data_IF_734275922947
#
_entry.id   IF_734275922947
#
_cell.length_a   1.000
_cell.length_b   1.000
_cell.length_c   1.000
_cell.angle_alpha   90.00
_cell.angle_beta   90.00
_cell.angle_gamma   90.00
#
_symmetry.space_group_name_H-M   'P 1'
#
loop_
_entity.id
_entity.type
_entity.pdbx_description
1 polymer ?
#
# COMPACT_ATOMS: atom_id res chain seq x y z
N UNK A 1 -42.75 -30.39 -47.83
CA UNK A 1 -43.22 -29.59 -46.44
C UNK A 1 -42.43 -29.66 -45.43
N UNK A 2 -42.12 -28.62 -44.75
CA UNK A 2 -40.82 -28.50 -43.69
C UNK A 2 -41.85 -29.37 -42.53
N UNK A 3 -40.74 -29.93 -41.61
CA UNK A 3 -41.67 -30.70 -40.59
C UNK A 3 -41.37 -29.98 -39.29
N UNK A 4 -42.16 -30.01 -38.37
CA UNK A 4 -41.92 -29.19 -37.15
C UNK A 4 -40.77 -29.33 -36.80
N UNK A 5 -39.96 -30.80 -36.71
CA UNK A 5 -39.00 -30.78 -36.13
C UNK A 5 -37.78 -29.59 -36.76
N UNK A 6 -37.75 -29.88 -38.22
CA UNK A 6 -36.91 -29.22 -38.94
C UNK A 6 -36.69 -27.58 -38.91
N UNK A 7 -37.83 -27.35 -38.68
CA UNK A 7 -37.87 -25.84 -38.69
C UNK A 7 -37.52 -25.40 -36.92
N UNK A 8 -37.38 -25.96 -35.64
CA UNK A 8 -37.23 -26.00 -34.77
C UNK A 8 -35.93 -26.00 -34.75
N UNK A 9 -34.79 -27.27 -35.55
CA UNK A 9 -33.58 -27.26 -35.36
C UNK A 9 -32.79 -26.35 -36.51
N UNK A 10 -33.51 -25.50 -37.22
CA UNK A 10 -32.94 -24.32 -37.83
C UNK A 10 -32.59 -22.92 -37.05
N UNK A 11 -33.83 -22.96 -35.72
CA UNK A 11 -34.06 -22.25 -34.83
C UNK A 11 -32.52 -22.14 -34.24
N UNK A 12 -32.56 -23.33 -33.30
CA UNK A 12 -31.68 -23.66 -32.46
C UNK A 12 -30.35 -23.36 -32.91
N UNK A 13 -30.26 -23.95 -33.88
CA UNK A 13 -28.81 -23.93 -34.57
C UNK A 13 -28.24 -22.25 -35.14
N UNK A 14 -29.53 -21.67 -35.83
CA UNK A 14 -29.20 -20.02 -35.83
C UNK A 14 -28.77 -19.70 -34.55
N UNK A 15 -29.45 -19.86 -33.35
CA UNK A 15 -29.58 -19.25 -31.76
C UNK A 15 -27.59 -19.87 -31.48
N UNK A 16 -27.82 -20.80 -31.57
CA UNK A 16 -26.12 -20.99 -31.09
C UNK A 16 -24.91 -20.47 -32.26
N UNK A 17 -25.29 -20.91 -33.72
CA UNK A 17 -24.34 -20.14 -34.36
C UNK A 17 -24.12 -18.36 -33.91
N UNK A 18 -24.98 -17.63 -33.47
CA UNK A 18 -25.14 -16.46 -32.94
C UNK A 18 -24.40 -16.40 -31.54
N UNK A 19 -24.73 -17.13 -30.77
CA UNK A 19 -24.03 -17.36 -29.53
C UNK A 19 -22.43 -17.83 -29.67
N UNK A 20 -22.19 -18.93 -30.62
CA UNK A 20 -20.62 -18.71 -31.05
C UNK A 20 -19.98 -18.02 -31.29
N UNK A 21 -20.89 -16.91 -32.35
CA UNK A 21 -19.62 -16.09 -32.58
C UNK A 21 -20.21 -14.81 -31.71
N UNK A 22 -20.62 -15.00 -30.51
CA UNK A 22 -20.36 -13.49 -29.79
C UNK A 22 -19.38 -13.66 -29.04
N UNK A 23 -19.59 -15.40 -28.52
CA UNK A 23 -18.51 -15.92 -27.39
C UNK A 23 -16.95 -16.05 -28.04
N UNK A 24 -17.11 -16.23 -29.66
CA UNK A 24 -15.49 -16.42 -30.31
C UNK A 24 -14.83 -15.07 -30.19
N UNK A 25 -16.01 -13.64 -30.27
CA UNK A 25 -15.60 -12.50 -30.54
C UNK A 25 -15.11 -12.15 -29.16
N UNK A 26 -16.16 -11.96 -27.99
CA UNK A 26 -15.30 -12.32 -26.41
C UNK A 26 -14.16 -12.57 -26.12
N UNK A 27 -13.64 -13.76 -26.77
CA UNK A 27 -12.57 -14.70 -26.44
C UNK A 27 -11.07 -14.43 -26.96
N UNK A 28 -12.02 -13.63 -28.26
CA UNK A 28 -10.44 -12.92 -28.78
C UNK A 28 -10.06 -11.53 -27.96
N UNK A 29 -10.91 -10.82 -27.79
CA UNK A 29 -10.83 -9.95 -26.94
C UNK A 29 -10.47 -10.17 -25.68
N UNK A 30 -10.66 -10.88 -25.06
CA UNK A 30 -9.78 -11.09 -23.98
C UNK A 30 -8.60 -11.78 -24.00
N UNK A 31 -8.36 -12.43 -25.06
CA UNK A 31 -6.98 -12.88 -25.10
C UNK A 31 -6.26 -11.53 -25.06
N UNK A 32 -6.37 -10.79 -26.11
CA UNK A 32 -5.53 -9.44 -25.99
C UNK A 32 -5.33 -8.65 -24.94
N UNK A 33 -6.82 -8.71 -23.97
CA UNK A 33 -6.46 -8.20 -22.69
C UNK A 33 -5.55 -8.68 -22.00
N UNK A 34 -5.85 -10.28 -21.73
CA UNK A 34 -4.67 -10.93 -21.16
C UNK A 34 -2.89 -11.07 -21.67
N UNK A 35 -2.59 -10.92 -23.00
CA UNK A 35 -1.46 -10.03 -23.35
C UNK A 35 -1.05 -8.85 -22.82
N UNK A 36 -2.22 -7.98 -22.87
CA UNK A 36 -1.48 -6.61 -21.83
C UNK A 36 -1.41 -6.94 -20.65
N UNK A 37 -2.13 -7.79 -20.42
CA UNK A 37 -1.89 -7.54 -18.51
C UNK A 37 -0.40 -8.38 -18.41
N UNK A 38 -0.51 -9.74 -18.95
CA UNK A 38 0.96 -9.96 -18.69
C UNK A 38 2.43 -9.39 -19.06
N UNK A 39 2.04 -8.42 -20.01
CA UNK A 39 2.97 -7.73 -20.39
C UNK A 39 3.37 -6.38 -19.30
N UNK A 40 2.19 -6.18 -18.15
CA UNK A 40 2.28 -5.05 -17.30
C UNK A 40 2.46 -5.39 -16.08
N UNK A 41 2.25 -6.68 -16.22
CA UNK A 41 2.84 -7.75 -14.85
C UNK A 41 4.31 -8.16 -15.20
N UNK A 42 5.15 -8.08 -16.38
CA UNK A 42 6.36 -8.33 -16.09
C UNK A 42 6.56 -6.91 -15.96
N UNK A 43 6.13 -6.09 -16.80
CA UNK A 43 6.60 -4.73 -16.59
C UNK A 43 6.52 -3.82 -14.60
N UNK A 44 5.40 -4.38 -13.76
CA UNK A 44 5.66 -4.33 -12.48
C UNK A 44 6.65 -5.21 -11.55
N UNK A 45 6.94 -6.57 -12.10
CA UNK A 45 7.87 -7.16 -11.67
C UNK A 45 9.45 -6.64 -11.43
N UNK A 46 9.56 -5.94 -13.03
CA UNK A 46 10.83 -5.09 -13.11
C UNK A 46 10.81 -3.73 -12.40
N UNK A 47 9.77 -3.25 -12.35
CA UNK A 47 9.38 -1.73 -11.44
C UNK A 47 9.72 -2.53 -10.48
N UNK A 48 9.51 -3.27 -9.82
CA UNK A 48 9.44 -3.90 -8.12
C UNK A 48 10.97 -4.24 -7.68
N UNK A 49 11.50 -4.83 -8.11
CA UNK A 49 13.29 -5.23 -8.41
C UNK A 49 13.89 -3.50 -8.52
N UNK A 50 13.51 -2.69 -9.28
CA UNK A 50 13.88 -1.31 -9.09
C UNK A 50 13.63 -0.53 -7.78
N UNK A 51 12.27 -0.82 -7.55
CA UNK A 51 11.78 -0.39 -6.08
C UNK A 51 12.22 -0.98 -5.18
N UNK A 52 12.30 -1.94 -4.87
CA UNK A 52 13.06 -2.92 -3.84
C UNK A 52 14.86 -2.12 -4.04
N UNK A 53 15.40 -2.35 -4.90
CA UNK A 53 16.75 -1.91 -4.92
C UNK A 53 16.63 -0.29 -4.61
N UNK A 54 15.74 0.80 -4.80
CA UNK A 54 15.46 1.71 -4.44
C UNK A 54 14.95 2.14 -3.03
N UNK A 55 14.57 1.11 -2.38
CA UNK A 55 14.04 1.04 -0.82
C UNK A 55 14.42 0.37 -0.36
N UNK A 56 16.14 -0.37 -0.21
CA UNK A 56 17.02 -0.70 0.34
C UNK A 56 17.42 0.86 0.90
N UNK A 57 17.58 2.24 -0.07
CA UNK A 57 18.24 3.44 0.14
C UNK A 57 17.40 4.44 1.65
N UNK A 58 15.66 4.39 1.40
CA UNK A 58 15.03 5.11 2.00
C UNK A 58 14.90 4.05 3.54
N UNK A 59 15.31 2.83 3.28
CA UNK A 59 15.27 1.78 4.92
C UNK A 59 16.36 2.62 6.05
N UNK A 60 17.27 2.82 5.14
CA UNK A 60 18.05 3.00 5.89
C UNK A 60 18.48 4.58 5.98
N UNK A 61 17.98 5.31 5.49
CA UNK A 61 16.90 7.00 6.02
C UNK A 61 16.20 7.20 7.18
N UNK A 62 14.91 6.16 7.41
CA UNK A 62 14.30 6.15 8.36
C UNK A 62 14.89 5.21 9.32
N UNK A 63 15.74 4.75 9.62
CA UNK A 63 16.41 4.09 11.00
C UNK A 63 17.36 5.05 11.28
N UNK A 64 18.01 6.02 10.44
CA UNK A 64 18.58 7.37 10.74
C UNK A 64 17.76 8.63 11.35
N UNK A 65 16.54 8.52 10.96
CA UNK A 65 15.58 9.77 11.38
C UNK A 65 15.10 9.01 12.29
N UNK A 66 14.32 8.23 12.95
CA UNK A 66 14.16 7.52 13.90
C UNK A 66 14.99 7.55 15.66
N UNK A 67 16.37 7.06 14.96
CA UNK A 67 17.42 7.10 15.66
C UNK A 67 17.96 8.82 16.02
N UNK A 68 17.84 9.79 15.14
CA UNK A 68 17.86 11.14 15.69
C UNK A 68 16.93 11.72 16.43
N UNK A 69 15.69 10.99 16.02
CA UNK A 69 14.57 11.46 16.93
C UNK A 69 14.60 10.89 18.43
N UNK A 70 14.88 9.83 18.54
CA UNK A 70 15.32 9.36 19.98
C UNK A 70 16.18 10.12 20.38
N UNK A 71 17.15 10.71 20.12
CA UNK A 71 18.45 11.43 20.31
C UNK A 71 18.01 12.54 20.95
N UNK A 72 17.15 13.37 20.20
CA UNK A 72 16.80 14.45 20.47
C UNK A 72 16.02 14.74 21.66
N UNK A 73 14.61 13.72 22.23
CA UNK A 73 13.77 13.34 23.24
C UNK A 73 15.06 13.39 23.99
N UNK A 74 15.86 12.66 23.86
CA UNK A 74 16.73 12.28 25.31
C UNK A 74 17.64 13.60 26.02
N UNK A 75 17.85 14.31 24.98
CA UNK A 75 18.98 15.37 25.07
C UNK A 75 17.55 16.46 26.03
N UNK A 76 16.67 16.56 25.36
CA UNK A 76 16.07 18.01 26.01
C UNK A 76 15.31 16.94 27.07
N UNK A 77 15.26 16.05 27.26
CA UNK A 77 14.92 15.11 28.74
C UNK A 77 15.51 15.69 30.05
N UNK A 78 17.47 15.56 29.54
CA UNK A 78 18.58 15.37 30.37
C UNK A 78 18.47 17.13 30.75
N UNK A 79 18.70 18.06 29.40
CA UNK A 79 18.27 19.27 29.89
C UNK A 79 17.34 19.94 30.95
N UNK A 80 16.32 19.37 30.63
CA UNK A 80 15.17 19.68 31.41
C UNK A 80 14.99 19.49 32.58
N UNK A 81 16.06 17.72 33.21
CA UNK A 81 16.02 17.73 34.58
C UNK A 81 16.83 18.15 35.31
N UNK A 82 18.49 18.53 34.57
CA UNK A 82 19.24 19.61 34.85
C UNK A 82 19.08 20.72 35.46
N UNK A 83 17.93 22.05 34.62
CA UNK A 83 16.98 23.10 35.06
C UNK A 83 16.36 22.31 36.36
N UNK A 84 15.11 21.73 36.30
CA UNK A 84 13.98 21.36 37.51
C UNK A 84 14.77 21.28 38.63
N UNK A 85 16.39 20.07 38.58
CA UNK A 85 17.09 20.14 39.90
C UNK A 85 18.03 21.64 40.71
N UNK A 86 17.63 22.45 40.02
CA UNK A 86 18.09 23.42 40.58
C UNK A 86 16.27 24.27 41.31
N UNK A 87 15.58 24.12 41.52
CA UNK A 87 14.37 24.55 41.64
C UNK A 87 14.02 23.26 43.29
N UNK A 88 14.23 22.88 43.27
CA UNK A 88 14.23 22.01 44.80
C UNK A 88 14.98 21.99 46.33
N UNK A 89 15.87 23.17 45.93
CA UNK A 89 16.48 23.70 47.30
C UNK A 89 16.19 25.05 47.37
N UNK A 90 15.37 24.67 48.43
CA UNK A 90 14.63 25.73 49.13
C UNK A 90 13.91 25.34 50.23
N UNK A 91 14.99 25.09 51.52
CA UNK A 91 14.11 24.86 52.92
C UNK A 91 13.83 25.89 52.98
N UNK A 92 12.60 26.14 53.67
CA UNK A 92 12.09 27.46 54.35
C UNK A 92 12.40 27.09 55.43
N UNK A 93 13.08 27.36 56.37
CA UNK A 93 12.46 27.79 58.09
C UNK A 93 13.13 29.29 58.10
N UNK A 94 12.19 30.38 58.27
CA UNK A 94 12.46 31.75 58.92
C UNK A 94 11.41 32.20 59.47
N UNK A 95 11.72 31.82 60.89
CA UNK A 95 10.79 31.99 61.69
C UNK A 95 11.02 33.59 62.17
N UNK A 96 10.71 34.17 61.48
CA UNK A 96 10.53 35.92 62.44
C UNK A 96 9.15 35.80 63.39
N UNK A 97 9.35 36.35 64.31
CA UNK A 97 7.62 36.87 65.46
C UNK A 97 8.05 35.56 66.17
N UNK A 98 8.70 35.70 67.42
CA UNK A 98 8.04 36.22 68.93
C UNK A 98 9.10 37.27 69.79
N UNK A 99 8.75 38.76 69.93
CA UNK A 99 9.39 39.53 70.67
C UNK A 99 9.03 39.19 72.18
#
# INVERSE_FOLDING_TARGET
MVTFTQALLIIVITILSFIITAVGIQLFLLIKDLRTTISRTNSILDQTETLINKLSHPAASMNNLLTGLKEGVTVIETIAAFFTKRKQQSPSPYNYDEL
#
